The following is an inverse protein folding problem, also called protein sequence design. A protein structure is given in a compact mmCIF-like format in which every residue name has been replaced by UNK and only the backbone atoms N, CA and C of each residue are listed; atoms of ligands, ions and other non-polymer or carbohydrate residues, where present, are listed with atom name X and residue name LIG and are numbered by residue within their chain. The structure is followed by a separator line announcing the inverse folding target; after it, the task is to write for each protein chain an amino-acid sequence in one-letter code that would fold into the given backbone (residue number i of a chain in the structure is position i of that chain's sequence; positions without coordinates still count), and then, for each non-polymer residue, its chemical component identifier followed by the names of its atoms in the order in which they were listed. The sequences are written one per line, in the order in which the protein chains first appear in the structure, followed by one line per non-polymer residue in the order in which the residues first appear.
data_IF_788369901302
#
_entry.id   IF_788369901302
#
_cell.length_a   1.000
_cell.length_b   1.000
_cell.length_c   1.000
_cell.angle_alpha   90.00
_cell.angle_beta   90.00
_cell.angle_gamma   90.00
#
_symmetry.space_group_name_H-M   'P 1'
#
loop_
_entity.id
_entity.type
_entity.pdbx_description
1 polymer ?
#
# COMPACT_ATOMS: atom_id res chain seq x y z
N UNK A 1 10.48 1.78 -21.86
CA UNK A 1 10.78 0.77 -20.76
C UNK A 1 9.84 0.33 -20.51
N UNK A 2 9.92 -0.97 -19.67
CA UNK A 2 9.02 -2.16 -19.81
C UNK A 2 8.91 -1.95 -17.66
N UNK A 3 8.21 -2.63 -16.94
CA UNK A 3 8.00 -2.45 -16.02
C UNK A 3 9.05 -3.34 -15.01
N UNK A 4 9.58 -4.39 -15.65
CA UNK A 4 10.84 -4.88 -15.24
C UNK A 4 12.49 -4.02 -14.72
N UNK A 5 11.89 -3.24 -16.13
CA UNK A 5 14.01 -2.07 -16.10
C UNK A 5 13.09 -0.94 -14.65
N UNK A 6 12.07 -0.22 -14.62
CA UNK A 6 11.78 0.86 -13.87
C UNK A 6 12.03 -0.06 -12.49
N UNK A 7 11.63 -1.15 -12.31
CA UNK A 7 11.60 -1.78 -10.66
C UNK A 7 13.09 -2.02 -10.40
N UNK A 8 13.84 -2.52 -11.93
CA UNK A 8 15.75 -2.80 -11.53
C UNK A 8 16.38 -0.85 -11.05
N UNK A 9 15.78 -0.22 -12.31
CA UNK A 9 17.03 0.94 -11.85
C UNK A 9 16.21 1.80 -10.70
N UNK A 10 15.01 1.32 -10.18
CA UNK A 10 14.43 1.92 -8.55
C UNK A 10 15.10 1.46 -7.55
N UNK A 11 15.37 -0.10 -7.29
CA UNK A 11 16.36 -1.31 -6.52
C UNK A 11 18.00 -0.70 -6.86
N UNK A 12 18.47 0.03 -7.67
CA UNK A 12 19.42 0.25 -8.02
C UNK A 12 19.69 1.62 -7.08
N UNK A 13 18.73 2.87 -7.75
CA UNK A 13 19.12 4.09 -6.66
C UNK A 13 18.59 3.61 -5.35
N UNK A 14 17.97 2.70 -5.46
CA UNK A 14 17.76 2.34 -3.12
C UNK A 14 18.69 2.16 -3.02
N UNK A 15 19.73 1.08 -3.28
CA UNK A 15 20.93 0.63 -2.93
C UNK A 15 22.07 1.73 -2.82
N UNK A 16 22.03 2.61 -3.81
CA UNK A 16 22.91 4.16 -4.24
C UNK A 16 22.20 4.79 -3.00
N UNK A 17 21.05 4.83 -2.08
CA UNK A 17 20.92 5.83 -0.92
C UNK A 17 20.14 6.45 -2.09
N UNK A 18 19.91 6.95 -3.13
CA UNK A 18 19.18 7.98 -4.16
C UNK A 18 17.66 7.79 -3.45
N UNK A 19 17.03 8.02 -2.62
CA UNK A 19 15.86 7.75 -2.32
C UNK A 19 14.68 8.48 -3.31
N UNK A 20 14.88 9.65 -3.75
CA UNK A 20 13.86 10.69 -4.47
C UNK A 20 13.82 9.96 -5.80
N UNK A 21 15.34 9.49 -6.53
CA UNK A 21 15.25 8.74 -8.04
C UNK A 21 14.48 7.78 -7.67
N UNK A 22 14.67 6.33 -6.52
CA UNK A 22 13.97 5.26 -6.49
C UNK A 22 12.75 5.51 -6.41
N UNK A 23 12.07 6.57 -5.51
CA UNK A 23 10.55 6.64 -5.53
C UNK A 23 9.82 7.12 -6.51
N UNK A 24 10.41 8.18 -7.63
CA UNK A 24 9.86 8.38 -8.89
C UNK A 24 9.88 6.96 -10.19
N UNK A 25 10.93 6.04 -9.66
CA UNK A 25 10.99 4.77 -10.59
C UNK A 25 9.79 4.00 -10.14
N UNK A 26 9.58 3.97 -8.76
CA UNK A 26 8.51 2.54 -8.10
C UNK A 26 7.27 3.58 -8.49
N UNK A 27 6.90 4.86 -8.42
CA UNK A 27 5.56 5.71 -8.93
C UNK A 27 5.59 5.17 -10.28
N UNK A 28 6.56 5.30 -11.40
CA UNK A 28 6.68 5.25 -12.86
C UNK A 28 5.90 3.65 -12.80
N UNK A 29 6.36 2.70 -12.14
CA UNK A 29 6.05 1.09 -11.74
C UNK A 29 4.65 1.11 -11.29
N UNK A 30 4.52 1.76 -10.87
CA UNK A 30 2.88 1.80 -10.34
C UNK A 30 2.04 2.59 -11.14
N UNK A 31 2.27 3.39 -11.72
CA UNK A 31 1.68 3.63 -13.22
C UNK A 31 1.31 2.59 -14.14
N UNK A 32 2.28 1.45 -14.21
CA UNK A 32 2.45 0.54 -14.90
C UNK A 32 1.15 -1.03 -14.85
N UNK A 33 1.41 -0.47 -13.54
CA UNK A 33 1.01 -1.82 -12.51
C UNK A 33 0.53 -1.66 -11.00
N UNK A 34 -0.97 -0.55 -11.16
CA UNK A 34 -1.38 -0.14 -10.29
C UNK A 34 -1.13 -1.32 -8.57
N UNK A 35 -1.21 -2.16 -9.30
CA UNK A 35 -1.32 -3.60 -8.01
C UNK A 35 -0.13 -3.52 -7.21
N UNK A 36 1.00 -3.11 -8.00
CA UNK A 36 2.31 -3.90 -7.77
C UNK A 36 2.89 -3.82 -6.55
N UNK A 37 2.39 -4.92 -5.50
CA UNK A 37 2.80 -4.97 -3.90
C UNK A 37 4.20 -4.71 -3.80
N UNK A 38 5.21 -5.05 -4.67
CA UNK A 38 6.96 -4.80 -4.32
C UNK A 38 6.98 -3.40 -4.25
N UNK A 39 6.78 -2.92 -5.44
CA UNK A 39 6.51 -0.97 -5.66
C UNK A 39 6.35 -0.62 -4.24
N UNK A 40 4.68 -0.99 -4.06
CA UNK A 40 4.33 -0.12 -2.79
C UNK A 40 5.19 -0.59 -1.55
N UNK A 41 5.75 -1.66 -1.36
CA UNK A 41 6.37 -2.41 -0.07
C UNK A 41 7.93 -1.67 0.20
N UNK A 42 8.29 -1.56 -1.07
CA UNK A 42 9.87 -0.54 -1.72
C UNK A 42 9.49 0.87 -0.69
N UNK A 43 8.28 1.21 -1.36
CA UNK A 43 7.96 2.73 -1.29
C UNK A 43 7.82 3.06 0.19
N UNK A 44 7.19 2.30 0.92
CA UNK A 44 6.54 2.39 2.48
C UNK A 44 8.12 2.17 3.01
N UNK A 45 9.40 1.46 2.72
CA UNK A 45 10.78 0.84 3.68
C UNK A 45 11.55 2.37 3.59
N UNK A 46 11.42 2.63 2.20
CA UNK A 46 11.83 4.00 2.06
C UNK A 46 11.35 5.30 2.91
N UNK A 47 9.99 5.27 3.11
CA UNK A 47 9.76 6.61 3.94
C UNK A 47 10.09 5.99 5.03
N UNK A 48 9.95 4.89 5.61
CA UNK A 48 10.32 4.59 6.77
C UNK A 48 11.65 4.59 7.36
N UNK A 49 12.65 4.80 6.16
CA UNK A 49 14.04 4.87 6.69
C UNK A 49 14.39 6.66 6.65
N UNK A 50 13.38 6.95 5.82
CA UNK A 50 13.23 8.64 5.87
C UNK A 50 12.67 9.74 6.88
N UNK A 51 12.13 8.33 7.70
CA UNK A 51 11.42 8.71 8.95
C UNK A 51 10.27 9.77 8.72
N UNK A 52 9.78 9.56 7.26
CA UNK A 52 8.55 10.18 6.52
C UNK A 52 7.04 9.65 6.72
N UNK A 53 6.45 9.99 7.95
CA UNK A 53 5.62 8.87 8.51
C UNK A 53 4.04 9.84 7.61
N UNK A 54 4.38 10.98 7.30
CA UNK A 54 3.05 11.64 6.11
C UNK A 54 3.27 10.96 4.92
N UNK A 55 4.34 10.98 4.43
CA UNK A 55 4.40 9.99 3.15
C UNK A 55 3.97 9.16 2.72
N UNK A 56 4.92 7.82 4.01
CA UNK A 56 4.51 6.53 4.29
C UNK A 56 3.15 6.55 4.42
N UNK A 57 2.52 6.96 5.17
CA UNK A 57 0.77 6.78 5.59
C UNK A 57 -0.14 7.15 3.71
N UNK A 58 0.34 7.98 3.67
CA UNK A 58 -0.47 8.70 1.63
C UNK A 58 0.19 7.34 1.34
N UNK A 59 0.98 6.43 1.33
CA UNK A 59 1.40 5.30 -0.06
C UNK A 59 0.06 4.67 0.32
N UNK A 60 0.20 3.63 1.53
CA UNK A 60 -0.34 2.77 2.30
C UNK A 60 -1.46 3.55 1.76
N UNK A 61 -2.68 4.54 1.98
CA UNK A 61 -3.67 4.37 1.60
C UNK A 61 -4.11 4.61 0.01
N UNK A 62 -3.18 4.72 -0.80
CA UNK A 62 -2.91 4.77 -2.04
C UNK A 62 -3.00 3.76 -2.46
N UNK A 63 -2.35 2.75 -1.90
CA UNK A 63 -2.02 0.99 -2.41
C UNK A 63 -3.23 0.79 -2.04
N UNK A 64 -4.27 0.86 -1.28
CA UNK A 64 -5.14 0.25 -0.65
C UNK A 64 -6.54 1.20 -1.38
N UNK A 65 -6.68 2.05 -2.06
CA UNK A 65 -7.19 2.82 -2.98
C UNK A 65 -7.12 2.35 -4.05
N UNK A 66 -5.81 1.92 -4.60
CA UNK A 66 -6.22 1.23 -5.77
C UNK A 66 -6.39 -0.63 -6.04
N UNK A 67 -6.04 -0.89 -4.89
CA UNK A 67 -6.00 -2.58 -4.67
C UNK A 67 -8.48 -2.54 -4.52
N UNK A 68 -8.74 -1.45 -3.53
CA UNK A 68 -10.03 -1.55 -3.54
C UNK A 68 -11.12 -1.35 -5.10
N UNK A 69 -10.25 -0.18 -5.94
CA UNK A 69 -10.85 0.20 -7.18
C UNK A 69 -10.51 -1.51 -8.06
N UNK A 70 -9.62 -1.92 -8.26
CA UNK A 70 -9.37 -3.01 -8.89
C UNK A 70 -10.09 -4.55 -8.57
N UNK A 71 -10.76 -4.19 -7.45
CA UNK A 71 -11.43 -5.35 -6.60
C UNK A 71 -12.85 -4.82 -7.18
N UNK A 72 -13.30 -3.84 -6.48
CA UNK A 72 -14.78 -3.38 -6.51
C UNK A 72 -15.32 -3.45 -8.46
N UNK A 73 -14.07 -3.18 -9.33
CA UNK A 73 -14.48 -3.27 -10.78
C UNK A 73 -14.02 -4.86 -11.23
N UNK A 74 -13.62 -6.10 -10.34
CA UNK A 74 -13.66 -7.29 -11.01
C UNK A 74 -14.14 -8.22 -10.48
N UNK A 75 -15.10 -9.01 -11.06
CA UNK A 75 -16.13 -10.08 -10.66
C UNK A 75 -15.09 -11.35 -10.14
N UNK A 76 -15.47 -11.64 -8.54
CA UNK A 76 -15.26 -12.85 -7.73
C UNK A 76 -13.89 -13.02 -7.27
N UNK A 77 -14.08 -12.85 -5.76
CA UNK A 77 -13.80 -13.87 -5.15
C UNK A 77 -13.81 -12.61 -3.66
N UNK A 78 -14.97 -13.24 -2.63
CA UNK A 78 -14.93 -13.07 -1.29
C UNK A 78 -14.56 -13.81 -0.65
N UNK A 79 -13.62 -13.69 0.38
CA UNK A 79 -13.29 -14.68 1.50
C UNK A 79 -12.80 -13.94 3.04
N UNK A 80 -14.65 -13.66 3.80
CA UNK A 80 -14.68 -13.58 4.94
C UNK A 80 -13.64 -13.42 6.28
N UNK A 81 -12.70 -14.12 6.20
CA UNK A 81 -12.30 -14.97 7.51
C UNK A 81 -11.35 -14.27 8.55
N UNK A 82 -10.81 -12.80 7.89
CA UNK A 82 -8.86 -13.14 8.71
C UNK A 82 -8.86 -11.37 9.14
N UNK A 83 -9.94 -10.21 9.59
CA UNK A 83 -9.56 -9.39 10.03
C UNK A 83 -10.22 -8.64 11.36
N UNK A 84 -10.12 -8.98 12.00
CA UNK A 84 -10.49 -8.31 13.53
C UNK A 84 -9.38 -7.58 13.77
N UNK A 85 -8.63 -7.09 13.14
CA UNK A 85 -7.52 -5.69 13.78
C UNK A 85 -7.09 -4.90 13.21
N UNK A 86 -7.95 -5.10 11.34
CA UNK A 86 -7.94 -3.55 11.32
C UNK A 86 -8.48 -2.27 12.36
N UNK A 87 -7.62 -1.23 12.61
CA UNK A 87 -8.34 -0.10 13.10
C UNK A 87 -9.51 0.22 12.67
N UNK A 88 -10.53 -0.16 13.45
CA UNK A 88 -12.14 0.11 12.62
C UNK A 88 -12.51 1.47 11.96
N UNK A 89 -11.83 2.45 12.79
CA UNK A 89 -11.71 3.59 11.97
C UNK A 89 -11.09 4.27 10.73
N UNK A 90 -10.03 3.41 10.88
CA UNK A 90 -9.39 3.31 8.84
C UNK A 90 -10.02 2.49 8.26
N UNK A 91 -10.48 1.44 8.34
CA UNK A 91 -11.57 0.69 7.80
C UNK A 91 -12.62 1.20 7.55
N UNK A 92 -13.30 1.82 8.27
CA UNK A 92 -14.64 2.50 7.94
C UNK A 92 -14.34 3.96 7.52
N UNK A 93 -13.75 4.42 7.70
CA UNK A 93 -13.15 5.85 6.54
C UNK A 93 -12.71 5.62 5.50
N UNK A 94 -12.41 4.25 4.90
CA UNK A 94 -11.84 3.86 3.47
C UNK A 94 -12.97 3.29 2.87
N UNK A 95 -14.56 2.83 3.38
CA UNK A 95 -15.41 1.84 2.89
C UNK A 95 -14.72 0.31 3.06
N UNK A 96 -13.87 0.17 3.59
CA UNK A 96 -13.90 -0.87 3.84
C UNK A 96 -13.92 -2.22 4.72
N UNK A 97 -15.47 -2.08 4.77
CA UNK A 97 -16.01 -2.51 5.80
C UNK A 97 -17.58 -2.73 4.99
N UNK A 98 -17.77 -3.78 5.31
CA UNK A 98 -19.12 -4.56 4.40
C UNK A 98 -20.61 -3.63 6.06
N UNK A 99 -22.01 -3.55 5.29
CA UNK A 99 -22.76 -3.27 6.25
C UNK A 99 -23.04 -3.49 7.76
N UNK A 100 -22.51 -4.84 7.70
CA UNK A 100 -21.95 -5.34 8.85
C UNK A 100 -20.88 -4.99 9.43
N UNK A 101 -20.04 -3.89 9.60
CA UNK A 101 -19.12 -4.02 10.05
C UNK A 101 -17.50 -4.68 9.66
N UNK A 102 -17.92 -6.15 8.71
CA UNK A 102 -17.50 -6.88 8.23
C UNK A 102 -16.31 -6.67 7.53
N UNK A 103 -14.65 -7.10 7.42
CA UNK A 103 -13.77 -6.28 6.31
C UNK A 103 -13.93 -7.28 5.14
N UNK A 104 -13.99 -6.38 3.74
CA UNK A 104 -14.22 -7.45 2.62
C UNK A 104 -12.70 -7.31 2.34
N UNK A 105 -11.90 -8.60 2.49
CA UNK A 105 -10.53 -8.68 2.01
C UNK A 105 -10.17 -10.44 2.20
N UNK A 106 -9.64 -10.57 0.79
CA UNK A 106 -8.67 -11.98 0.76
C UNK A 106 -7.11 -11.27 0.06
N UNK A 107 -6.53 -10.92 0.61
CA UNK A 107 -5.29 -10.52 0.80
C UNK A 107 -4.20 -10.56 1.93
N UNK A 108 -3.42 -11.04 2.22
CA UNK A 108 -2.35 -11.34 3.38
C UNK A 108 -1.46 -9.72 3.17
N UNK A 109 -1.53 -9.26 1.87
CA UNK A 109 -0.68 -7.91 2.07
C UNK A 109 -1.58 -6.17 2.65
N UNK A 110 -3.19 -6.47 2.65
CA UNK A 110 -3.64 -5.26 2.80
C UNK A 110 -3.79 -4.96 4.33
N UNK A 111 -3.80 -6.23 4.83
CA UNK A 111 -3.66 -6.14 6.59
C UNK A 111 -2.37 -5.56 6.61
N UNK A 112 -1.04 -5.92 6.51
CA UNK A 112 -0.28 -5.48 6.56
C UNK A 112 -0.18 -3.81 6.54
N UNK A 113 -0.75 -3.52 5.43
CA UNK A 113 -0.42 -1.92 5.44
C UNK A 113 -1.74 -1.78 6.06
N UNK A 114 -2.45 -2.15 6.23
CA UNK A 114 -3.76 -1.32 7.66
C UNK A 114 -2.93 -1.07 8.76
N UNK A 115 -2.32 -2.74 9.19
CA UNK A 115 -1.67 -2.22 10.66
C UNK A 115 -0.54 -1.82 10.23
N UNK A 116 0.55 -1.32 9.65
CA UNK A 116 0.94 -0.44 9.27
C UNK A 116 0.68 0.94 9.38
N UNK A 117 -0.67 1.40 8.59
CA UNK A 117 -1.16 2.93 8.39
C UNK A 117 -1.55 2.85 10.05
N UNK A 118 -2.08 1.94 10.85
CA UNK A 118 -2.60 2.71 12.06
C UNK A 118 -1.12 2.92 13.13
N UNK A 119 0.16 1.67 13.06
CA UNK A 119 1.20 2.39 13.95
C UNK A 119 1.71 3.43 13.48
N UNK A 120 1.66 4.00 12.12
CA UNK A 120 2.31 5.11 11.46
C UNK A 120 1.67 6.29 12.09
N UNK A 121 0.15 6.32 11.68
CA UNK A 121 -0.98 7.44 12.44
C UNK A 121 -0.57 7.48 14.02
N UNK A 122 -0.39 6.15 14.99
CA UNK A 122 0.13 6.54 16.30
C UNK A 122 1.60 7.81 16.03
N UNK A 123 2.77 7.47 15.72
CA UNK A 123 3.59 7.86 15.57
C UNK A 123 3.61 9.45 14.86
N UNK A 124 2.85 9.62 13.98
CA UNK A 124 2.79 10.67 14.00
C UNK A 124 1.65 12.10 15.09
N UNK A 125 0.55 11.72 15.66
CA UNK A 125 0.14 11.76 17.06
C UNK A 125 0.88 12.39 18.05
#
# INVERSE_FOLDING_TARGET
MGLHAKLRDAKRAEKDGKFEEAIQCYRSALKQDPLNIQAYSRLMVIFRKQKDYRSELKIINRAIENYQYVQTHHPGNRDPSSLKSATKELAQKLGLLDEKGAPVFQADHLSKWIKRAGTVQKKMS
#
